data_IF_108823451868
#
_entry.id   IF_108823451868
#
_cell.length_a   1.000
_cell.length_b   1.000
_cell.length_c   1.000
_cell.angle_alpha   90.00
_cell.angle_beta   90.00
_cell.angle_gamma   90.00
#
_symmetry.space_group_name_H-M   'P 1'
#
loop_
_entity.id
_entity.type
_entity.pdbx_description
1 polymer ?
#
# COMPACT_ATOMS: atom_id res chain seq x y z
N UNK A 1 -47.24 -1.74 17.28
CA UNK A 1 -46.13 -1.33 17.58
C UNK A 1 -45.33 -2.29 17.96
N UNK A 2 -44.24 -2.90 16.56
CA UNK A 2 -43.51 -3.99 17.05
C UNK A 2 -42.06 -2.94 17.05
N UNK A 3 -41.29 -3.23 18.33
CA UNK A 3 -39.82 -3.33 18.19
C UNK A 3 -39.15 -4.07 17.24
N UNK A 4 -37.94 -3.57 16.71
CA UNK A 4 -37.13 -4.29 15.77
C UNK A 4 -36.30 -4.60 16.91
N UNK A 5 -36.25 -5.97 16.53
CA UNK A 5 -34.79 -6.96 17.29
C UNK A 5 -33.92 -6.43 17.07
N UNK A 6 -32.85 -6.39 17.91
CA UNK A 6 -31.70 -5.85 17.41
C UNK A 6 -31.09 -7.24 17.71
N UNK A 7 -30.45 -7.31 15.78
CA UNK A 7 -29.55 -8.68 16.22
C UNK A 7 -27.74 -8.30 16.73
N UNK A 8 -27.73 -9.80 17.49
CA UNK A 8 -26.76 -9.45 18.20
C UNK A 8 -25.91 -9.93 17.11
N UNK A 9 -24.63 -8.44 17.04
CA UNK A 9 -23.48 -8.82 16.62
C UNK A 9 -23.11 -10.12 17.25
N UNK A 10 -22.50 -10.94 16.23
CA UNK A 10 -21.89 -12.47 16.13
C UNK A 10 -20.27 -11.70 16.92
N UNK A 11 -19.86 -13.02 17.98
CA UNK A 11 -18.55 -12.43 18.53
C UNK A 11 -17.30 -12.66 17.89
N UNK A 12 -16.31 -12.06 18.23
CA UNK A 12 -15.15 -11.97 16.91
C UNK A 12 -14.58 -13.24 16.75
N UNK A 13 -14.29 -13.95 15.58
CA UNK A 13 -13.54 -15.19 15.36
C UNK A 13 -12.20 -15.10 16.03
N UNK A 14 -12.01 -15.62 16.79
CA UNK A 14 -10.39 -15.85 17.68
C UNK A 14 -9.87 -16.63 16.55
N UNK A 15 -8.91 -15.76 15.71
CA UNK A 15 -8.17 -16.82 14.28
C UNK A 15 -6.98 -17.17 15.86
N UNK A 16 -6.66 -18.63 15.28
CA UNK A 16 -5.13 -18.93 16.34
C UNK A 16 -4.32 -18.16 15.58
N UNK A 17 -3.24 -17.72 16.44
CA UNK A 17 -1.67 -16.73 16.35
C UNK A 17 -0.99 -17.88 15.80
N UNK A 18 -0.57 -16.99 14.32
CA UNK A 18 0.60 -18.12 13.55
C UNK A 18 1.55 -17.71 13.99
N UNK A 19 2.14 -17.91 15.21
CA UNK A 19 3.46 -17.43 15.74
C UNK A 19 4.56 -18.73 15.36
N UNK A 20 5.37 -18.60 14.61
CA UNK A 20 6.09 -20.16 14.23
C UNK A 20 6.55 -20.53 13.29
N UNK A 21 5.72 -20.11 11.89
CA UNK A 21 5.42 -20.59 10.82
C UNK A 21 6.61 -19.96 9.73
N UNK A 22 8.03 -21.04 9.82
CA UNK A 22 8.67 -20.62 8.69
C UNK A 22 8.41 -20.84 7.76
N UNK A 23 8.28 -19.94 6.33
CA UNK A 23 7.61 -19.52 5.21
C UNK A 23 6.37 -20.45 4.92
N UNK A 24 5.33 -19.80 4.81
CA UNK A 24 3.98 -20.32 4.47
C UNK A 24 3.73 -19.97 2.50
N UNK A 25 4.06 -20.60 1.88
CA UNK A 25 4.26 -20.36 0.36
C UNK A 25 2.79 -21.35 -0.21
N UNK A 26 2.11 -20.79 -0.74
CA UNK A 26 1.11 -21.77 -1.42
C UNK A 26 1.53 -22.57 -2.71
N UNK A 27 1.16 -23.83 -2.96
CA UNK A 27 1.52 -24.53 -3.90
C UNK A 27 1.12 -23.73 -5.01
N UNK A 28 0.25 -22.98 -5.36
CA UNK A 28 -0.52 -22.04 -6.39
C UNK A 28 0.20 -20.88 -6.41
N UNK A 29 1.08 -20.86 -5.96
CA UNK A 29 2.23 -19.21 -5.86
C UNK A 29 2.80 -19.36 -7.10
N UNK A 30 3.27 -18.33 -8.18
CA UNK A 30 3.56 -18.17 -9.44
C UNK A 30 5.07 -17.42 -8.71
N UNK A 31 6.49 -17.78 -8.69
CA UNK A 31 7.37 -17.32 -7.91
C UNK A 31 8.50 -18.00 -8.69
N UNK A 32 9.06 -16.46 -9.23
CA UNK A 32 10.36 -16.83 -10.04
C UNK A 32 11.45 -16.89 -9.47
N UNK A 33 12.21 -18.16 -9.72
CA UNK A 33 13.70 -18.94 -9.20
C UNK A 33 14.25 -17.62 -8.89
N UNK A 34 14.42 -16.61 -9.34
CA UNK A 34 15.46 -15.05 -9.25
C UNK A 34 15.20 -14.21 -7.91
N UNK A 35 13.61 -14.59 -7.52
CA UNK A 35 13.42 -13.73 -6.31
C UNK A 35 13.49 -14.10 -5.14
N UNK A 36 13.39 -13.07 -4.20
CA UNK A 36 13.76 -13.47 -2.71
C UNK A 36 12.69 -13.09 -1.87
N UNK A 37 12.59 -14.35 -1.35
CA UNK A 37 11.30 -13.79 -0.15
C UNK A 37 12.20 -14.14 1.59
N UNK A 38 11.94 -13.08 2.12
CA UNK A 38 12.80 -13.22 3.50
C UNK A 38 11.50 -14.37 5.00
N UNK A 39 12.44 -14.36 6.03
CA UNK A 39 11.60 -15.60 6.57
C UNK A 39 10.38 -14.53 7.46
N UNK A 40 9.73 -16.17 7.22
CA UNK A 40 8.43 -16.21 8.10
C UNK A 40 7.11 -15.37 7.06
N UNK A 41 7.37 -14.58 5.89
CA UNK A 41 6.77 -14.27 4.65
C UNK A 41 5.58 -15.44 4.31
N UNK A 42 4.41 -14.91 4.09
CA UNK A 42 3.51 -16.10 3.50
C UNK A 42 2.71 -14.98 2.23
N UNK A 43 2.73 -16.10 1.23
CA UNK A 43 2.15 -16.13 -0.12
C UNK A 43 1.31 -16.98 -0.65
N UNK A 44 0.10 -16.21 -0.67
CA UNK A 44 -0.99 -17.14 -0.69
C UNK A 44 -1.32 -17.78 -2.14
N UNK A 45 -2.51 -18.13 -2.50
CA UNK A 45 -3.19 -18.80 -4.06
C UNK A 45 -2.72 -17.30 -4.96
N UNK A 46 -1.97 -18.06 -5.80
CA UNK A 46 -2.23 -17.27 -7.70
C UNK A 46 -1.33 -16.23 -7.38
N UNK A 47 -0.87 -16.08 -6.09
CA UNK A 47 0.03 -14.59 -6.26
C UNK A 47 1.24 -14.89 -7.14
N UNK A 48 1.65 -13.70 -7.73
CA UNK A 48 2.61 -13.80 -8.95
C UNK A 48 3.77 -13.08 -8.57
N UNK A 49 5.25 -13.49 -8.33
CA UNK A 49 6.11 -12.83 -8.05
C UNK A 49 7.42 -12.97 -8.85
N UNK A 50 7.72 -12.04 -9.84
CA UNK A 50 8.27 -11.76 -10.62
C UNK A 50 9.78 -11.85 -10.37
N UNK A 51 10.61 -11.89 -11.54
CA UNK A 51 11.87 -12.36 -11.52
C UNK A 51 12.96 -10.63 -10.42
N UNK A 52 13.66 -10.93 -9.92
CA UNK A 52 14.47 -10.25 -9.36
C UNK A 52 14.08 -9.32 -8.40
N UNK A 53 12.65 -9.98 -8.15
CA UNK A 53 12.14 -9.06 -7.04
C UNK A 53 12.40 -9.73 -5.19
N UNK A 54 12.52 -8.41 -4.38
CA UNK A 54 12.72 -8.38 -3.23
C UNK A 54 11.77 -8.70 -2.28
N UNK A 55 11.41 -9.14 -1.92
CA UNK A 55 10.24 -9.43 -0.38
C UNK A 55 10.76 -9.56 0.89
N UNK A 56 10.95 -8.63 1.36
CA UNK A 56 11.62 -8.73 2.92
C UNK A 56 11.15 -9.77 4.10
N UNK A 57 11.40 -9.63 5.69
CA UNK A 57 10.38 -10.62 6.23
C UNK A 57 9.44 -10.13 7.24
N UNK A 58 8.26 -11.38 7.28
CA UNK A 58 7.26 -11.17 7.92
C UNK A 58 6.08 -10.54 7.27
N UNK A 59 6.44 -10.37 5.89
CA UNK A 59 5.26 -9.98 5.11
C UNK A 59 3.94 -10.90 4.52
N UNK A 60 2.62 -10.55 4.22
CA UNK A 60 2.11 -11.13 3.52
C UNK A 60 1.46 -11.03 1.94
N UNK A 61 1.20 -11.94 1.34
CA UNK A 61 1.13 -11.45 -0.22
C UNK A 61 0.10 -12.25 -0.17
N UNK A 62 -1.15 -11.07 -0.56
CA UNK A 62 -2.55 -11.95 -0.66
C UNK A 62 -2.81 -12.52 -2.08
N UNK A 63 -3.68 -13.16 -2.02
CA UNK A 63 -4.06 -14.18 -3.26
C UNK A 63 -4.32 -13.26 -4.64
N UNK A 64 -3.62 -13.78 -5.44
CA UNK A 64 -3.98 -13.08 -6.96
C UNK A 64 -3.11 -11.47 -7.01
N UNK A 65 -2.24 -11.55 -6.04
CA UNK A 65 -1.20 -10.32 -6.09
C UNK A 65 -0.22 -10.39 -6.74
N UNK A 66 -0.05 -9.16 -7.38
CA UNK A 66 1.39 -8.93 -8.30
C UNK A 66 2.60 -8.61 -8.04
N UNK A 67 3.35 -8.78 -8.28
CA UNK A 67 4.35 -7.94 -7.70
C UNK A 67 6.01 -8.00 -8.95
N UNK A 68 6.00 -7.05 -9.34
CA UNK A 68 6.46 -6.88 -10.78
C UNK A 68 8.08 -7.11 -10.46
N UNK A 69 8.69 -7.29 -12.16
CA UNK A 69 10.37 -7.23 -11.86
C UNK A 69 10.91 -6.17 -11.26
N UNK A 70 11.86 -6.57 -10.06
CA UNK A 70 13.03 -6.15 -9.23
C UNK A 70 12.28 -5.42 -8.49
N UNK A 71 10.66 -5.52 -8.04
CA UNK A 71 10.24 -4.78 -6.94
C UNK A 71 10.58 -5.12 -5.78
N UNK A 72 10.90 -4.42 -4.76
CA UNK A 72 11.36 -3.97 -3.42
C UNK A 72 10.73 -4.01 -2.47
N UNK A 73 10.03 -5.28 -1.39
CA UNK A 73 9.40 -5.12 -0.20
C UNK A 73 10.09 -5.15 1.19
N UNK A 74 10.25 -3.95 2.20
CA UNK A 74 10.83 -4.08 3.05
C UNK A 74 10.09 -5.17 3.65
N UNK A 75 10.48 -5.36 5.57
CA UNK A 75 9.56 -6.05 6.42
C UNK A 75 8.26 -5.45 6.67
N UNK A 76 7.74 -7.03 6.77
CA UNK A 76 5.99 -6.70 7.80
C UNK A 76 4.98 -5.82 6.67
N UNK A 77 5.72 -6.11 5.52
CA UNK A 77 4.56 -5.67 4.65
C UNK A 77 3.09 -6.08 4.28
N UNK A 78 2.54 -5.79 4.17
CA UNK A 78 0.70 -6.56 3.82
C UNK A 78 0.19 -6.00 2.72
N UNK A 79 0.60 -6.77 1.50
CA UNK A 79 -0.04 -6.64 0.28
C UNK A 79 -1.31 -7.88 0.00
N UNK A 80 -2.65 -7.30 0.19
CA UNK A 80 -4.11 -7.80 -0.45
C UNK A 80 -4.61 -8.38 -1.25
N UNK A 81 -5.11 -8.80 -1.57
CA UNK A 81 -5.88 -9.56 -2.65
C UNK A 81 -5.84 -8.88 -4.01
N UNK A 82 -5.45 -8.91 -4.85
CA UNK A 82 -5.54 -8.83 -6.13
C UNK A 82 -4.55 -7.24 -6.08
N UNK A 83 -4.05 -6.55 -5.60
CA UNK A 83 -3.10 -5.58 -5.78
C UNK A 83 -1.78 -5.63 -6.75
N UNK A 84 -1.37 -4.94 -7.91
CA UNK A 84 -0.74 -4.62 -8.72
C UNK A 84 0.56 -3.62 -7.80
N UNK A 85 1.55 -4.74 -7.93
CA UNK A 85 2.86 -3.84 -7.56
C UNK A 85 3.58 -3.71 -9.13
N UNK A 86 3.76 -2.61 -10.01
CA UNK A 86 4.38 -2.46 -10.79
C UNK A 86 5.95 -2.26 -10.99
N UNK A 87 6.94 -2.83 -11.25
CA UNK A 87 8.39 -1.83 -11.35
C UNK A 87 8.34 -0.41 -11.86
N UNK A 88 9.56 0.15 -11.37
CA UNK A 88 10.40 -0.55 -10.17
C UNK A 88 9.86 0.15 -8.64
N UNK A 89 8.53 -0.43 -8.40
CA UNK A 89 7.98 0.46 -7.40
C UNK A 89 9.14 -0.24 -5.83
N UNK A 90 8.83 1.17 -4.94
CA UNK A 90 10.29 0.30 -3.75
C UNK A 90 8.62 0.89 -2.51
N UNK A 91 8.65 -0.29 -1.04
CA UNK A 91 7.65 -0.29 -0.61
C UNK A 91 8.76 -0.14 0.37
N UNK A 92 8.44 0.32 1.89
CA UNK A 92 9.63 0.59 2.82
C UNK A 92 8.57 -0.09 3.80
N UNK A 93 9.07 -0.08 5.49
CA UNK A 93 8.52 -1.57 6.12
C UNK A 93 7.15 -1.08 6.65
N UNK A 94 6.40 -2.23 6.86
CA UNK A 94 5.19 -2.28 7.66
C UNK A 94 4.58 -1.46 6.14
N UNK A 95 4.46 -0.74 5.42
CA UNK A 95 3.16 -0.52 4.62
C UNK A 95 2.08 -1.50 4.00
N UNK A 96 1.51 -0.95 4.16
CA UNK A 96 0.00 -1.74 3.49
C UNK A 96 -0.57 -1.58 2.22
N UNK A 97 -1.22 -2.48 1.70
CA UNK A 97 -1.74 -2.40 0.32
C UNK A 97 -2.87 -3.22 0.20
N UNK A 98 -4.02 -2.66 0.41
CA UNK A 98 -5.42 -2.79 0.31
C UNK A 98 -5.51 -3.56 -1.03
N UNK A 99 -6.51 -3.94 -0.92
CA UNK A 99 -7.46 -4.82 -2.05
C UNK A 99 -7.49 -3.95 -3.17
N UNK A 100 -6.96 -4.89 -4.59
CA UNK A 100 -7.08 -4.12 -5.63
C UNK A 100 -6.37 -3.07 -6.29
N UNK A 101 -5.83 -2.41 -5.67
CA UNK A 101 -5.13 -1.67 -5.39
C UNK A 101 -3.68 -1.26 -6.43
N UNK A 102 -3.23 -0.47 -7.18
CA UNK A 102 -2.62 -0.33 -8.23
C UNK A 102 -1.72 0.54 -8.13
N UNK A 103 -0.40 0.16 -7.84
CA UNK A 103 0.93 1.11 -8.43
C UNK A 103 1.37 0.86 -10.04
N UNK A 104 0.77 1.95 -10.78
CA UNK A 104 1.84 1.78 -12.24
C UNK A 104 3.19 2.00 -12.33
N UNK A 105 3.37 2.20 -13.69
CA UNK A 105 5.27 2.42 -14.07
C UNK A 105 5.22 2.95 -15.19
N UNK A 106 4.11 3.23 -15.73
CA UNK A 106 4.31 4.03 -17.23
C UNK A 106 3.20 5.45 -16.73
N UNK A 107 3.68 6.59 -17.18
CA UNK A 107 3.38 8.23 -17.54
C UNK A 107 2.32 8.04 -18.40
N UNK A 108 2.55 7.85 -19.69
CA UNK A 108 1.95 8.23 -20.80
C UNK A 108 1.84 6.71 -21.88
N UNK A 109 1.33 5.83 -20.90
CA UNK A 109 0.66 4.48 -21.78
C UNK A 109 0.46 4.46 -22.87
N UNK A 110 0.73 4.19 -24.17
CA UNK A 110 0.48 3.51 -25.47
C UNK A 110 0.95 2.51 -26.04
N UNK A 111 0.26 1.61 -26.34
CA UNK A 111 0.24 0.37 -27.24
C UNK A 111 0.97 0.65 -28.62
N UNK A 112 1.17 1.51 -29.05
CA UNK A 112 2.30 1.47 -30.23
C UNK A 112 2.69 3.32 -30.84
N UNK A 113 3.89 3.28 -31.16
CA UNK A 113 3.91 4.06 -31.31
C UNK A 113 3.07 5.27 -32.45
N UNK A 114 4.19 6.13 -32.48
CA UNK A 114 3.23 7.40 -33.60
C UNK A 114 3.27 7.27 -35.45
N UNK A 115 4.30 6.07 -35.49
CA UNK A 115 4.32 5.22 -36.84
C UNK A 115 3.50 4.04 -36.71
N UNK A 116 2.66 3.85 -36.10
CA UNK A 116 1.53 2.32 -35.96
C UNK A 116 2.61 1.50 -35.60
N UNK A 117 3.70 1.16 -34.89
CA UNK A 117 4.32 -0.25 -34.63
C UNK A 117 4.14 -0.68 -33.04
N UNK A 118 3.87 -1.34 -32.36
CA UNK A 118 3.67 -2.10 -31.15
C UNK A 118 5.08 -1.55 -30.78
N UNK A 119 4.76 -1.00 -29.90
CA UNK A 119 6.15 -0.64 -28.44
C UNK A 119 6.58 -1.71 -27.64
N UNK A 120 7.86 -1.53 -27.93
CA UNK A 120 8.87 -2.52 -26.99
C UNK A 120 8.91 -2.17 -25.69
N UNK A 121 9.87 -2.55 -24.64
CA UNK A 121 10.18 -1.64 -23.37
C UNK A 121 11.55 -0.61 -23.82
N UNK A 122 11.97 -0.35 -24.79
CA UNK A 122 12.92 0.68 -25.05
C UNK A 122 12.09 2.07 -25.40
N UNK A 123 10.83 1.71 -25.92
CA UNK A 123 9.87 2.73 -26.51
C UNK A 123 8.98 3.83 -25.24
N UNK A 124 9.22 3.10 -24.01
CA UNK A 124 9.22 3.83 -22.58
C UNK A 124 9.95 4.47 -21.85
N UNK A 125 9.76 5.05 -21.03
CA UNK A 125 10.40 5.02 -19.96
C UNK A 125 9.66 4.89 -18.44
N UNK A 126 10.37 3.82 -17.98
CA UNK A 126 10.04 3.20 -16.87
C UNK A 126 10.00 4.37 -15.49
N UNK A 127 8.64 4.61 -14.88
CA UNK A 127 9.01 5.35 -13.54
C UNK A 127 8.30 4.31 -12.53
N UNK A 128 8.46 4.85 -11.15
CA UNK A 128 8.17 4.04 -10.11
C UNK A 128 7.57 4.72 -9.02
N UNK A 129 6.49 4.10 -8.22
CA UNK A 129 5.97 4.38 -6.91
C UNK A 129 6.75 4.19 -5.85
N UNK A 130 7.38 5.09 -5.06
CA UNK A 130 7.97 4.85 -3.60
C UNK A 130 6.88 4.64 -2.88
N UNK A 131 6.72 3.84 -1.65
CA UNK A 131 6.24 3.81 -0.76
C UNK A 131 6.68 4.11 0.72
N UNK A 132 6.34 5.09 1.43
CA UNK A 132 7.40 5.04 2.90
C UNK A 132 6.85 4.54 3.92
N UNK A 133 7.88 4.10 5.10
CA UNK A 133 7.68 3.35 5.98
C UNK A 133 5.80 3.81 6.69
N UNK A 134 5.39 2.71 6.90
CA UNK A 134 3.72 2.53 7.51
C UNK A 134 2.66 3.16 6.69
N UNK A 135 3.50 3.44 5.72
CA UNK A 135 1.58 4.21 5.10
C UNK A 135 1.51 2.89 4.31
N UNK A 136 -0.31 3.44 4.46
CA UNK A 136 -1.36 2.98 3.86
C UNK A 136 -1.89 3.02 2.72
N UNK A 137 -2.13 2.12 1.37
CA UNK A 137 -3.07 2.53 -0.15
C UNK A 137 -4.59 1.47 0.62
N UNK A 138 -5.50 2.32 0.52
CA UNK A 138 -6.66 1.86 0.25
C UNK A 138 -6.88 1.26 -0.86
N UNK A 139 -8.10 -0.23 -0.64
CA UNK A 139 -8.48 -0.79 -1.91
C UNK A 139 -8.99 -0.14 -2.82
N UNK A 140 -8.85 -0.52 -4.11
CA UNK A 140 -9.01 -0.12 -5.34
C UNK A 140 -7.80 1.46 -5.55
N UNK A 141 -7.68 2.18 -4.49
CA UNK A 141 -6.46 3.21 -4.98
C UNK A 141 -5.57 2.71 -5.67
N UNK A 142 -5.61 3.80 -6.88
CA UNK A 142 -4.75 3.81 -8.14
C UNK A 142 -3.73 4.71 -7.84
N UNK A 143 -2.10 4.99 -7.50
CA UNK A 143 -1.06 5.54 -7.18
C UNK A 143 -0.40 5.74 -8.89
N UNK A 144 -0.20 6.50 -9.27
CA UNK A 144 -0.12 7.16 -10.64
C UNK A 144 1.61 7.67 -10.44
N UNK A 145 2.42 6.62 -11.00
CA UNK A 145 4.03 6.78 -10.97
C UNK A 145 4.25 8.13 -12.15
N UNK A 146 5.01 9.01 -11.97
CA UNK A 146 6.31 8.42 -10.58
C UNK A 146 5.35 9.74 -9.55
N UNK A 147 5.69 8.87 -8.20
CA UNK A 147 5.14 9.63 -7.07
C UNK A 147 5.80 8.66 -6.11
N UNK A 148 6.15 9.87 -4.74
CA UNK A 148 6.43 9.05 -3.26
C UNK A 148 5.08 9.33 -2.34
N UNK A 149 4.79 8.26 -1.88
CA UNK A 149 3.75 8.36 -0.74
C UNK A 149 4.65 8.39 0.44
N UNK A 150 4.70 9.65 1.19
CA UNK A 150 5.41 10.07 2.83
C UNK A 150 4.80 9.11 4.12
N UNK A 151 6.06 8.65 4.65
CA UNK A 151 5.62 7.90 6.32
C UNK A 151 4.19 8.17 6.93
N UNK A 152 3.60 7.20 6.90
CA UNK A 152 2.08 6.99 7.75
C UNK A 152 1.19 7.59 6.81
N UNK A 153 1.20 7.68 6.21
CA UNK A 153 0.10 8.32 5.37
C UNK A 153 -0.85 7.22 4.55
N UNK A 154 -2.28 7.80 4.33
CA UNK A 154 -2.99 7.12 4.43
C UNK A 154 -3.91 7.79 3.47
N UNK A 155 -3.69 6.63 2.18
CA UNK A 155 -5.20 7.07 1.00
C UNK A 155 -5.96 6.46 0.78
N UNK A 156 -7.09 7.20 0.91
CA UNK A 156 -8.80 6.20 1.21
C UNK A 156 -8.59 5.24 -0.08
N UNK A 157 -9.86 4.84 0.22
CA UNK A 157 -10.19 3.71 -1.14
C UNK A 157 -10.64 4.12 -2.01
N UNK A 158 -10.75 3.78 -3.40
CA UNK A 158 -11.48 4.19 -4.43
C UNK A 158 -10.23 5.36 -4.57
N UNK A 159 -9.11 6.22 -4.27
CA UNK A 159 -8.28 7.28 -4.56
C UNK A 159 -7.44 7.11 -5.31
N UNK A 160 -7.09 8.16 -6.42
CA UNK A 160 -6.24 8.14 -7.68
C UNK A 160 -5.25 8.95 -7.47
N UNK A 161 -4.38 9.14 -7.03
CA UNK A 161 -2.74 9.68 -6.24
C UNK A 161 -2.01 10.14 -7.58
N UNK A 162 -1.56 11.03 -8.33
CA UNK A 162 -0.99 11.70 -8.87
C UNK A 162 0.02 13.02 -8.90
N UNK A 163 0.09 12.65 -7.43
CA UNK A 163 1.42 13.72 -6.99
C UNK A 163 1.79 13.31 -5.93
N UNK A 164 3.80 13.72 -5.29
CA UNK A 164 3.79 13.36 -4.12
C UNK A 164 2.86 13.63 -3.07
N UNK A 165 3.07 12.71 -2.11
CA UNK A 165 1.97 12.70 -0.63
C UNK A 165 2.92 13.19 0.79
N UNK A 166 2.72 14.18 1.45
CA UNK A 166 3.14 14.34 2.70
C UNK A 166 3.26 12.67 3.80
N UNK A 167 4.00 13.03 4.24
CA UNK A 167 4.04 12.18 5.63
C UNK A 167 2.76 12.55 6.49
N UNK A 168 2.04 11.84 6.46
CA UNK A 168 1.04 11.43 7.44
C UNK A 168 -0.48 12.17 7.06
N UNK A 169 0.17 12.10 5.51
CA UNK A 169 -1.08 12.94 5.04
C UNK A 169 -2.23 12.04 5.06
N UNK A 170 -4.21 12.37 4.96
CA UNK A 170 -5.05 11.52 4.64
C UNK A 170 -5.26 12.22 3.36
N UNK A 171 -5.21 11.34 2.38
CA UNK A 171 -5.79 11.75 1.40
C UNK A 171 -7.03 10.81 0.63
N UNK A 172 -7.85 12.12 -0.09
CA UNK A 172 -9.26 11.23 -0.50
C UNK A 172 -9.56 11.62 -1.98
N UNK A 173 -10.09 10.68 -2.71
CA UNK A 173 -10.75 11.36 -3.98
C UNK A 173 -9.65 10.98 -5.43
N UNK A 174 -10.30 11.38 -6.39
CA UNK A 174 -9.96 11.68 -7.65
C UNK A 174 -10.29 12.82 -8.50
N UNK A 175 -8.66 13.35 -8.75
CA UNK A 175 -7.39 13.26 -7.67
C UNK A 175 -7.43 13.44 -6.64
N UNK A 176 -6.65 12.59 -5.87
CA UNK A 176 -6.53 12.74 -4.39
C UNK A 176 -6.24 14.10 -4.02
N UNK A 177 -6.83 14.72 -2.52
CA UNK A 177 -6.56 15.76 -1.77
C UNK A 177 -6.17 15.29 -0.64
N UNK A 178 -5.69 16.43 0.17
CA UNK A 178 -5.32 16.14 1.39
C UNK A 178 -6.68 16.60 1.80
N UNK A 179 -6.83 15.68 2.36
CA UNK A 179 -8.14 16.44 3.98
C UNK A 179 -8.05 16.63 5.17
N UNK A 180 -7.16 15.95 5.87
CA UNK A 180 -6.54 15.89 6.99
C UNK A 180 -5.61 15.15 6.95
N UNK A 181 -4.85 14.83 8.39
CA UNK A 181 -3.98 14.40 8.83
C UNK A 181 -4.41 12.36 9.66
N UNK A 182 -3.32 11.60 9.56
CA UNK A 182 -3.60 10.51 10.27
C UNK A 182 -2.38 10.73 11.23
N UNK A 183 -2.52 10.22 12.26
CA UNK A 183 -1.33 9.25 13.15
C UNK A 183 -0.56 8.17 13.21
N UNK A 184 0.26 7.52 13.81
CA UNK A 184 0.98 6.47 13.39
C UNK A 184 -0.10 5.10 13.71
N UNK A 185 -1.09 5.27 14.68
CA UNK A 185 -2.23 4.68 14.68
C UNK A 185 -3.20 4.47 13.35
N UNK A 186 -3.03 5.24 11.82
CA UNK A 186 -3.69 5.41 10.84
C UNK A 186 -5.23 5.72 11.42
N UNK A 187 -5.49 6.28 12.58
CA UNK A 187 -6.74 7.31 12.82
C UNK A 187 -6.78 8.67 12.56
N UNK A 188 -7.22 9.30 12.00
CA UNK A 188 -7.56 10.74 11.83
C UNK A 188 -7.16 11.51 12.70
N UNK A 189 -6.03 12.53 12.92
CA UNK A 189 -5.85 13.63 13.97
C UNK A 189 -7.19 14.76 14.17
N UNK A 190 -6.99 14.84 15.70
CA UNK A 190 -7.87 16.37 16.25
C UNK A 190 -6.94 16.99 15.90
N UNK A 191 -7.50 18.46 15.59
CA UNK A 191 -6.82 19.97 16.02
C UNK A 191 -6.89 20.26 17.09
N UNK A 192 -5.91 20.35 17.84
CA UNK A 192 -6.30 20.89 19.29
C UNK A 192 -5.73 22.37 18.94
N UNK A 193 -5.23 23.24 18.48
CA UNK A 193 -5.24 24.55 17.81
C UNK A 193 -4.20 24.55 16.45
N UNK A 194 -4.10 25.96 16.05
CA UNK A 194 -3.91 25.88 14.26
C UNK A 194 -2.88 25.18 13.86
N UNK A 195 -1.67 24.82 14.87
CA UNK A 195 -0.54 24.11 14.50
C UNK A 195 -0.29 22.51 15.26
N UNK A 196 -1.39 22.32 15.91
CA UNK A 196 -1.00 20.81 16.71
C UNK A 196 -2.39 20.73 16.60
N UNK A 197 -1.91 19.20 16.76
CA UNK A 197 -3.03 17.94 16.49
C UNK A 197 -2.69 16.66 17.63
N UNK A 198 -3.84 16.06 17.73
CA UNK A 198 -3.77 15.08 18.35
C UNK A 198 -4.31 13.75 18.33
N UNK A 199 -4.15 12.39 18.41
CA UNK A 199 -4.11 10.91 18.00
C UNK A 199 -5.15 10.84 19.35
N UNK A 200 -6.51 10.50 18.76
CA UNK A 200 -7.30 10.53 19.95
C UNK A 200 -7.01 9.22 20.26
N UNK A 201 -7.05 7.75 19.99
CA UNK A 201 -6.55 6.98 20.09
C UNK A 201 -5.41 6.28 20.90
N UNK A 202 -4.30 7.29 20.53
CA UNK A 202 -2.98 7.08 21.51
C UNK A 202 -2.39 8.21 22.11
N UNK A 203 -3.42 9.64 22.16
CA UNK A 203 -2.47 10.72 22.69
C UNK A 203 -1.50 11.39 22.21
N UNK A 204 -0.90 11.02 21.27
CA UNK A 204 0.40 11.56 20.26
C UNK A 204 0.13 12.64 20.23
N UNK A 205 1.20 13.57 19.90
CA UNK A 205 0.84 14.61 19.80
C UNK A 205 1.64 15.16 18.84
N UNK A 206 1.20 15.84 17.72
CA UNK A 206 1.94 16.64 16.25
C UNK A 206 2.14 17.38 16.25
N UNK A 207 2.88 18.32 15.52
CA UNK A 207 2.98 20.12 14.80
C UNK A 207 3.07 19.93 13.63
N UNK A 208 1.77 20.64 12.92
CA UNK A 208 1.92 21.10 11.52
C UNK A 208 3.06 22.67 11.75
N UNK A 209 3.80 22.29 10.30
CA UNK A 209 4.40 23.57 10.19
C UNK A 209 4.73 24.23 8.83
N UNK A 210 4.64 24.63 7.99
CA UNK A 210 4.65 24.61 6.40
C UNK A 210 4.13 24.21 5.45
N UNK A 211 3.01 22.84 6.07
CA UNK A 211 2.04 22.31 5.27
C UNK A 211 2.98 20.14 5.30
N UNK A 212 3.77 20.67 6.37
CA UNK A 212 4.30 19.13 7.07
C UNK A 212 3.94 19.04 8.18
N UNK A 213 3.39 17.89 8.70
CA UNK A 213 3.34 17.41 10.07
C UNK A 213 4.34 16.79 10.31
N UNK A 214 4.87 16.92 11.61
CA UNK A 214 5.87 15.82 12.25
C UNK A 214 5.67 15.53 14.15
N UNK A 215 5.75 14.88 14.53
CA UNK A 215 5.35 13.93 15.77
C UNK A 215 6.36 14.73 16.66
N UNK A 216 5.61 15.10 17.85
CA UNK A 216 6.33 15.30 19.16
C UNK A 216 7.07 14.44 19.81
#
# INVERSE_FOLDING_TARGET
MHEPTQSAIPAPLVRPSVAGRLMDISITADIDPTAEIGPGTMVWHLSQIREYATVGPNCILGRGSYVGPGVILGKNCKVQNFALIYEPALLEDGVFVGPAAVLTNDRYPRAITIDGVRKSAEDWVLVGVTIRTGASIGARAVCVAPITIGRWATIAAGSVVTKDVPDFALMVGTPAKRVGWVGRSGVPLEQTDPAHFTCPATGERYRELEGKLSLL
#
